data_IF_866526487643
#
_entry.id   IF_866526487643
#
_cell.length_a   1.000
_cell.length_b   1.000
_cell.length_c   1.000
_cell.angle_alpha   90.00
_cell.angle_beta   90.00
_cell.angle_gamma   90.00
#
_symmetry.space_group_name_H-M   'P 1'
#
loop_
_entity.id
_entity.type
_entity.pdbx_description
1 polymer ?
#
# COMPACT_ATOMS: atom_id res chain seq x y z
N UNK A 1 0.61 2.95 -2.65
CA UNK A 1 -0.56 3.92 -2.93
C UNK A 1 -1.24 3.65 -4.35
N UNK A 2 -0.20 2.74 -4.97
CA UNK A 2 -0.90 2.11 -5.64
C UNK A 2 -1.36 0.72 -5.88
N UNK A 3 -0.80 -0.22 -4.97
CA UNK A 3 -1.35 -1.57 -4.59
C UNK A 3 -2.71 -1.64 -3.79
N UNK A 4 -3.00 -0.75 -3.04
CA UNK A 4 -4.21 -0.21 -2.46
C UNK A 4 -5.65 0.15 -3.01
N UNK A 5 -5.26 1.07 -4.03
CA UNK A 5 -6.42 1.57 -4.92
C UNK A 5 -6.87 0.27 -5.84
N UNK A 6 -5.60 -0.20 -6.39
CA UNK A 6 -5.85 -1.73 -7.20
C UNK A 6 -6.36 -2.52 -7.00
N UNK A 7 -6.05 -2.99 -5.32
CA UNK A 7 -6.45 -4.38 -4.83
C UNK A 7 -8.01 -3.91 -4.50
N UNK A 8 -8.19 -2.52 -3.95
CA UNK A 8 -9.89 -1.59 -4.10
C UNK A 8 -11.22 -1.85 -4.85
N UNK A 9 -10.16 -1.88 -6.20
CA UNK A 9 -10.54 -1.93 -7.65
C UNK A 9 -10.98 -3.34 -7.71
N UNK A 10 -10.17 -4.85 -7.58
CA UNK A 10 -9.95 -5.69 -7.82
C UNK A 10 -10.87 -6.51 -6.51
N UNK A 11 -10.94 -5.91 -5.51
CA UNK A 11 -11.44 -7.52 -4.11
C UNK A 11 -12.46 -6.31 -2.83
N UNK A 12 -12.58 -4.90 -3.25
CA UNK A 12 -12.91 -4.08 -2.40
C UNK A 12 -12.42 -3.24 -1.46
N UNK A 13 -13.33 -3.18 -0.41
CA UNK A 13 -12.65 -2.14 0.42
C UNK A 13 -12.38 -3.13 1.82
N UNK A 14 -12.04 -4.69 1.51
CA UNK A 14 -11.78 -5.55 2.64
C UNK A 14 -10.62 -4.83 2.90
N UNK A 15 -9.49 -4.64 2.20
CA UNK A 15 -8.29 -4.60 2.09
C UNK A 15 -7.99 -3.44 3.45
N UNK A 16 -8.81 -2.54 3.59
CA UNK A 16 -8.73 -1.31 4.50
C UNK A 16 -8.52 -2.33 6.26
N UNK A 17 -9.13 -3.37 6.27
CA UNK A 17 -8.64 -4.26 7.33
C UNK A 17 -7.04 -4.53 7.91
N UNK A 18 -6.17 -4.18 6.86
CA UNK A 18 -4.88 -4.11 7.02
C UNK A 18 -4.33 -2.83 7.70
N UNK A 19 -4.88 -1.87 6.89
CA UNK A 19 -4.62 -0.68 7.96
C UNK A 19 -5.29 -0.51 9.23
N UNK A 20 -6.39 -0.72 9.25
CA UNK A 20 -7.13 -0.36 10.49
C UNK A 20 -6.86 -1.58 11.60
N UNK A 21 -6.02 -2.63 11.57
CA UNK A 21 -5.36 -3.79 12.54
C UNK A 21 -4.04 -3.24 12.61
N UNK A 22 -3.50 -2.46 11.80
CA UNK A 22 -1.68 -1.69 11.92
C UNK A 22 -2.21 -0.48 12.72
N UNK A 23 -3.33 0.13 12.72
CA UNK A 23 -3.73 1.20 13.98
C UNK A 23 -3.86 0.56 15.02
N UNK A 24 -4.80 -0.99 15.33
CA UNK A 24 -4.63 -1.70 16.77
C UNK A 24 -3.32 -1.39 17.53
N UNK A 25 -2.67 -2.36 16.60
CA UNK A 25 -1.27 -2.78 16.89
C UNK A 25 -0.23 -1.74 17.17
N UNK A 26 -0.17 -0.45 16.29
CA UNK A 26 0.73 0.91 16.69
C UNK A 26 0.05 1.55 17.85
N UNK A 27 -1.72 1.53 18.39
CA UNK A 27 -2.08 1.67 19.48
C UNK A 27 -1.08 0.97 20.61
N UNK A 28 -1.59 -0.26 20.23
CA UNK A 28 -0.56 -1.07 21.63
C UNK A 28 0.97 -1.27 21.36
N UNK A 29 1.67 -0.91 20.54
CA UNK A 29 3.12 -0.24 20.65
C UNK A 29 3.41 1.11 20.97
N UNK A 30 2.27 1.80 21.14
CA UNK A 30 2.30 3.18 21.82
C UNK A 30 2.55 2.93 23.10
N UNK A 31 2.24 2.29 24.03
CA UNK A 31 2.13 2.01 25.73
C UNK A 31 2.71 1.04 25.47
N UNK A 32 3.47 -0.42 25.15
CA UNK A 32 4.09 -1.54 25.91
C UNK A 32 5.31 -1.69 25.25
N UNK A 33 5.66 -1.07 23.60
CA UNK A 33 6.84 -1.56 22.89
C UNK A 33 7.29 -0.31 23.12
N UNK A 34 7.19 0.84 22.99
CA UNK A 34 7.93 1.58 22.56
C UNK A 34 8.53 1.89 24.06
N UNK A 35 8.24 1.77 25.07
CA UNK A 35 8.79 1.74 26.29
C UNK A 35 9.84 1.22 26.48
N UNK A 36 10.30 -0.20 26.11
CA UNK A 36 10.64 -1.20 25.95
C UNK A 36 12.31 -1.21 24.99
N UNK A 37 11.65 -0.48 24.31
CA UNK A 37 12.49 -0.54 22.60
C UNK A 37 13.35 0.71 23.13
N UNK A 38 13.06 1.79 23.64
CA UNK A 38 13.57 2.96 23.66
C UNK A 38 14.73 2.71 25.03
N UNK A 39 14.05 1.73 26.11
CA UNK A 39 14.27 1.75 27.26
C UNK A 39 16.13 0.91 27.27
N UNK A 40 15.75 -0.08 26.16
CA UNK A 40 16.60 -1.15 25.99
C UNK A 40 17.81 -0.58 25.23
N UNK A 41 17.86 0.74 25.15
CA UNK A 41 18.77 0.97 24.31
C UNK A 41 19.50 0.25 23.15
N UNK A 42 19.18 -0.34 22.05
CA UNK A 42 19.16 -1.06 21.51
C UNK A 42 19.45 -0.20 19.68
N UNK A 43 20.42 -0.50 19.07
CA UNK A 43 20.11 0.25 17.79
C UNK A 43 18.86 -1.03 16.34
N UNK A 44 19.56 -2.10 16.80
CA UNK A 44 18.73 -3.09 16.00
C UNK A 44 17.66 -4.07 16.40
N UNK A 45 16.44 -4.89 15.71
CA UNK A 45 15.81 -5.49 16.69
C UNK A 45 16.60 -6.98 17.17
N UNK A 46 17.00 -7.18 15.85
CA UNK A 46 18.35 -8.80 15.83
C UNK A 46 19.19 -8.47 17.35
N UNK A 47 19.99 -6.85 17.66
CA UNK A 47 20.66 -6.99 18.51
C UNK A 47 20.05 -7.00 20.20
N UNK A 48 18.47 -6.87 20.40
CA UNK A 48 17.48 -6.93 21.17
C UNK A 48 17.70 -8.26 21.71
N UNK A 49 16.88 -9.16 20.46
CA UNK A 49 17.09 -10.70 21.10
C UNK A 49 18.43 -11.18 20.84
N UNK A 50 19.44 -10.39 20.23
CA UNK A 50 20.88 -11.10 20.97
C UNK A 50 21.19 -10.56 21.97
N UNK A 51 20.96 -9.62 22.38
CA UNK A 51 20.86 -9.44 24.51
C UNK A 51 20.35 -10.70 25.36
N UNK A 52 19.03 -10.88 24.68
CA UNK A 52 18.19 -11.27 25.42
C UNK A 52 18.20 -13.01 25.44
N UNK A 53 18.72 -13.64 24.29
CA UNK A 53 18.85 -15.03 23.87
C UNK A 53 19.99 -15.53 23.67
N UNK A 54 20.70 -15.22 22.99
CA UNK A 54 21.82 -15.53 22.39
C UNK A 54 22.69 -14.76 20.89
N UNK A 55 24.01 -15.37 20.69
CA UNK A 55 24.65 -14.20 19.60
C UNK A 55 23.92 -14.97 18.32
N UNK A 56 23.88 -16.28 18.77
CA UNK A 56 23.28 -17.44 17.40
C UNK A 56 21.87 -16.37 16.83
N UNK A 57 20.99 -16.15 17.82
CA UNK A 57 19.72 -15.62 17.76
C UNK A 57 19.97 -14.42 16.68
N UNK A 58 21.01 -13.47 17.07
CA UNK A 58 21.01 -12.00 16.46
C UNK A 58 21.57 -12.05 15.19
N UNK A 59 22.63 -13.01 15.11
CA UNK A 59 23.12 -13.78 13.78
C UNK A 59 21.92 -13.87 12.42
N UNK A 60 20.95 -15.04 13.15
CA UNK A 60 20.11 -15.25 12.66
C UNK A 60 19.16 -14.52 11.96
N UNK A 61 18.52 -13.50 12.86
CA UNK A 61 17.43 -12.46 12.85
C UNK A 61 18.52 -10.98 12.17
N UNK A 62 19.83 -11.11 12.13
CA UNK A 62 20.59 -10.18 11.42
C UNK A 62 20.07 -10.25 9.84
N UNK A 63 20.59 -12.09 9.44
CA UNK A 63 20.32 -12.57 8.23
C UNK A 63 19.12 -12.35 7.28
N UNK A 64 17.92 -12.70 8.63
CA UNK A 64 16.29 -12.60 7.73
C UNK A 64 16.31 -11.49 7.30
N UNK A 65 16.27 -10.62 8.65
CA UNK A 65 16.34 -8.97 8.44
C UNK A 65 16.84 -8.26 7.07
N UNK A 66 17.63 -8.68 6.82
CA UNK A 66 18.97 -8.03 5.71
C UNK A 66 17.95 -8.67 4.28
N UNK A 67 18.14 -10.01 4.31
CA UNK A 67 17.41 -10.60 2.91
C UNK A 67 15.66 -9.75 3.04
N UNK A 68 14.77 -9.77 3.46
CA UNK A 68 13.47 -9.64 3.60
C UNK A 68 13.78 -8.00 2.90
N UNK A 69 14.74 -7.26 3.86
CA UNK A 69 14.82 -5.87 3.61
C UNK A 69 15.39 -5.39 2.28
N UNK A 70 16.04 -6.34 1.74
CA UNK A 70 16.78 -5.83 0.38
C UNK A 70 15.55 -6.72 -1.13
N UNK A 71 15.49 -8.05 -1.11
CA UNK A 71 14.63 -8.96 -2.35
C UNK A 71 13.40 -8.17 -1.62
N UNK A 72 12.74 -8.35 -0.69
CA UNK A 72 11.14 -7.99 -0.93
C UNK A 72 10.90 -6.36 -0.78
N UNK A 73 11.36 -5.68 0.07
CA UNK A 73 11.05 -4.71 0.49
C UNK A 73 11.81 -3.20 -0.63
N UNK A 74 12.97 -3.37 -0.58
CA UNK A 74 14.23 -2.27 -1.77
C UNK A 74 13.63 -3.36 -2.98
N UNK A 75 13.23 -3.98 -3.81
CA UNK A 75 12.94 -4.61 -4.73
C UNK A 75 11.82 -4.31 -5.47
N UNK A 76 10.84 -4.81 -4.34
CA UNK A 76 9.22 -4.31 -4.52
C UNK A 76 9.06 -2.95 -4.56
N UNK A 77 9.77 -1.74 -4.13
CA UNK A 77 9.24 -0.66 -3.97
C UNK A 77 10.20 -0.19 -5.50
N UNK A 78 11.59 -0.53 -5.58
CA UNK A 78 11.77 -0.38 -7.18
C UNK A 78 11.32 -0.42 -8.25
N UNK A 79 10.83 -1.87 -8.25
CA UNK A 79 9.92 -2.29 -9.51
C UNK A 79 8.63 -1.14 -9.67
N UNK A 80 7.76 -1.01 -8.17
CA UNK A 80 6.68 -0.37 -8.13
C UNK A 80 7.53 1.36 -8.72
N UNK A 81 8.21 1.85 -8.43
CA UNK A 81 8.42 3.19 -8.54
C UNK A 81 8.63 2.77 -10.55
N UNK A 82 9.75 1.87 -10.93
CA UNK A 82 9.68 1.76 -12.72
C UNK A 82 7.79 1.71 -13.14
N UNK A 83 7.33 0.90 -12.67
CA UNK A 83 6.21 0.97 -13.32
C UNK A 83 5.22 1.90 -13.33
N UNK A 84 5.59 3.12 -12.20
CA UNK A 84 4.70 4.41 -12.07
C UNK A 84 4.80 5.42 -13.59
N UNK A 85 7.07 5.01 -13.85
CA UNK A 85 7.69 5.99 -14.59
C UNK A 85 6.86 5.22 -16.09
N UNK A 86 6.76 4.77 -16.55
CA UNK A 86 6.95 3.46 -17.75
C UNK A 86 5.25 3.50 -18.02
N UNK A 87 4.03 4.09 -16.81
CA UNK A 87 3.12 5.23 -17.36
C UNK A 87 3.15 6.43 -18.17
N UNK A 88 3.70 7.08 -17.72
CA UNK A 88 4.33 8.34 -18.09
C UNK A 88 5.21 8.69 -19.86
N UNK A 89 6.08 7.56 -19.64
CA UNK A 89 7.06 7.47 -20.32
C UNK A 89 7.53 5.87 -21.14
N UNK A 90 6.67 5.40 -22.07
CA UNK A 90 6.08 4.30 -22.18
C UNK A 90 7.52 3.36 -22.30
N UNK A 91 8.46 4.17 -23.61
CA UNK A 91 9.48 3.39 -24.33
C UNK A 91 10.59 3.57 -23.31
N UNK A 92 10.41 3.53 -21.96
CA UNK A 92 11.44 3.60 -21.00
C UNK A 92 11.68 1.39 -21.07
N UNK A 93 12.79 1.34 -20.68
CA UNK A 93 13.27 -0.27 -20.33
C UNK A 93 13.30 -0.46 -18.91
N UNK A 94 12.39 -1.44 -18.30
CA UNK A 94 11.92 -1.68 -16.67
C UNK A 94 13.87 -2.13 -16.20
N UNK A 95 14.57 -2.42 -16.44
CA UNK A 95 15.93 -2.98 -15.66
C UNK A 95 16.96 -1.45 -15.34
N UNK A 96 16.69 -0.93 -17.00
CA UNK A 96 17.53 0.52 -16.35
C UNK A 96 16.81 1.19 -15.75
N UNK A 97 15.54 1.76 -15.98
CA UNK A 97 14.88 2.45 -14.95
C UNK A 97 15.04 2.09 -13.30
N UNK A 98 14.56 0.96 -12.95
CA UNK A 98 15.14 0.22 -11.54
C UNK A 98 16.70 0.64 -11.32
N UNK A 99 17.43 0.39 -12.11
CA UNK A 99 18.93 0.36 -11.96
C UNK A 99 18.96 2.37 -11.86
N UNK A 100 18.52 2.93 -12.49
CA UNK A 100 18.51 4.85 -12.16
C UNK A 100 18.02 4.93 -11.06
N UNK A 101 16.88 4.49 -10.72
CA UNK A 101 16.40 4.95 -9.61
C UNK A 101 16.93 4.19 -8.29
N UNK A 102 17.32 3.11 -8.34
CA UNK A 102 18.49 2.52 -7.13
C UNK A 102 19.09 3.54 -6.82
N UNK A 103 20.28 3.87 -8.06
CA UNK A 103 21.37 4.88 -7.94
C UNK A 103 21.22 6.20 -7.17
N UNK A 104 19.88 6.97 -7.78
CA UNK A 104 20.00 7.76 -7.20
C UNK A 104 19.51 7.66 -5.72
N UNK A 105 18.23 6.88 -5.90
CA UNK A 105 17.90 6.76 -4.06
C UNK A 105 19.24 6.59 -3.28
N UNK A 106 19.92 5.34 -3.65
CA UNK A 106 21.27 5.28 -3.02
C UNK A 106 21.95 6.30 -2.96
N UNK A 107 22.85 7.28 -3.62
CA UNK A 107 23.42 8.45 -4.03
C UNK A 107 22.52 9.84 -2.52
N UNK A 108 21.62 9.86 -2.30
CA UNK A 108 21.20 10.51 -1.24
C UNK A 108 20.60 10.14 -0.38
N UNK A 109 20.65 8.55 -0.12
CA UNK A 109 20.50 8.20 0.98
C UNK A 109 21.32 8.31 1.74
N UNK A 110 22.71 7.77 1.19
CA UNK A 110 23.99 7.46 1.48
C UNK A 110 24.84 8.86 2.09
N UNK A 111 24.66 10.17 1.34
CA UNK A 111 24.65 11.53 1.46
C UNK A 111 23.89 12.02 3.06
N UNK A 112 22.68 11.78 3.10
CA UNK A 112 21.81 12.35 4.06
C UNK A 112 21.62 11.86 5.14
N UNK A 113 22.25 10.41 5.36
CA UNK A 113 21.63 9.74 6.06
C UNK A 113 20.37 9.40 6.58
N UNK A 114 20.08 8.72 8.16
CA UNK A 114 18.60 8.48 8.17
C UNK A 114 17.61 9.77 8.64
N UNK A 115 18.77 10.70 9.10
CA UNK A 115 17.99 12.10 9.06
C UNK A 115 16.96 12.46 8.25
N UNK A 116 17.81 12.51 6.87
CA UNK A 116 17.11 13.05 5.67
C UNK A 116 16.51 12.30 5.36
N UNK A 117 15.80 11.03 5.31
CA UNK A 117 15.35 10.43 5.06
C UNK A 117 13.81 10.07 5.65
N UNK A 118 14.17 10.37 7.32
CA UNK A 118 12.78 11.56 7.73
C UNK A 118 12.26 12.43 7.46
N UNK A 119 13.38 13.32 6.85
CA UNK A 119 12.66 14.83 6.39
C UNK A 119 11.79 13.98 5.18
N UNK A 120 12.43 13.83 4.29
CA UNK A 120 12.07 13.35 2.84
C UNK A 120 10.94 12.59 3.66
N UNK A 121 10.74 11.32 3.63
CA UNK A 121 9.27 10.88 4.16
C UNK A 121 7.96 11.83 4.77
N UNK A 122 8.23 12.63 5.88
CA UNK A 122 7.45 13.63 6.14
C UNK A 122 6.98 14.30 4.79
N UNK A 123 7.83 14.46 4.36
CA UNK A 123 7.34 15.87 3.02
C UNK A 123 6.67 14.73 1.99
N UNK A 124 7.00 13.45 1.78
CA UNK A 124 6.05 12.51 0.98
C UNK A 124 5.00 12.15 1.78
N UNK A 125 5.03 12.21 2.55
CA UNK A 125 3.74 11.86 3.00
C UNK A 125 2.31 12.85 3.42
N UNK A 126 2.86 14.09 3.36
CA UNK A 126 2.18 15.40 3.32
C UNK A 126 1.27 15.35 1.90
N UNK A 127 2.56 15.36 0.72
CA UNK A 127 1.89 15.55 -0.69
C UNK A 127 1.39 14.48 -1.02
N UNK A 128 1.15 13.24 -0.54
CA UNK A 128 0.61 11.89 -0.68
C UNK A 128 -1.06 12.05 -0.04
N UNK A 129 -1.05 12.61 0.96
CA UNK A 129 -2.41 12.87 2.15
C UNK A 129 -3.42 14.20 1.12
N UNK A 130 -2.88 14.87 0.87
CA UNK A 130 -2.97 16.13 0.10
C UNK A 130 -3.66 15.59 -1.12
N UNK A 131 -2.40 15.14 -1.95
CA UNK A 131 -3.18 14.11 -3.27
C UNK A 131 -4.13 13.68 -3.37
N UNK A 132 -4.23 12.33 -2.52
CA UNK A 132 -5.30 11.41 -2.21
C UNK A 132 -6.58 12.23 -1.61
N UNK A 133 -6.07 13.25 -0.57
CA UNK A 133 -7.55 13.65 -0.38
C UNK A 133 -8.49 14.42 -1.94
N UNK A 134 -7.51 14.99 -2.52
CA UNK A 134 -8.38 15.82 -3.73
C UNK A 134 -8.75 14.84 -4.63
N UNK A 135 -8.20 13.40 -4.97
CA UNK A 135 -8.72 12.80 -5.87
C UNK A 135 -9.71 12.02 -4.89
N UNK A 136 -10.02 11.77 -3.99
CA UNK A 136 -10.90 11.73 -3.05
C UNK A 136 -12.23 12.17 -3.62
N UNK A 137 -12.15 13.80 -3.24
CA UNK A 137 -12.92 14.45 -3.47
C UNK A 137 -13.25 14.87 -4.69
N UNK A 138 -12.96 14.71 -5.72
CA UNK A 138 -13.20 14.31 -7.26
C UNK A 138 -14.13 13.43 -7.89
N UNK A 139 -13.56 12.30 -6.84
CA UNK A 139 -14.38 11.23 -7.33
C UNK A 139 -15.52 10.35 -6.38
N UNK A 140 -15.69 11.29 -5.21
CA UNK A 140 -17.11 11.41 -4.35
C UNK A 140 -17.75 12.31 -5.02
N UNK A 141 -17.37 13.72 -6.17
CA UNK A 141 -17.81 14.41 -6.68
C UNK A 141 -18.62 13.44 -8.08
N UNK A 142 -18.48 12.78 -8.64
CA UNK A 142 -18.88 11.55 -9.74
C UNK A 142 -20.33 10.86 -8.98
N UNK A 143 -20.31 11.05 -7.48
CA UNK A 143 -21.58 10.11 -6.81
C UNK A 143 -22.37 11.63 -6.40
N UNK A 144 -21.96 12.79 -7.07
CA UNK A 144 -23.04 14.11 -6.63
C UNK A 144 -22.83 13.94 -5.07
N UNK A 145 -21.72 13.85 -3.88
CA UNK A 145 -21.23 13.82 -3.19
C UNK A 145 -22.17 13.02 -2.00
N UNK A 146 -23.14 12.04 -2.50
CA UNK A 146 -24.36 11.09 -1.78
C UNK A 146 -23.54 9.80 -1.71
N UNK A 147 -23.59 9.72 -0.78
CA UNK A 147 -23.59 8.32 0.19
C UNK A 147 -24.40 7.41 -0.58
N UNK A 148 -25.78 7.07 -0.72
CA UNK A 148 -26.61 6.42 -1.06
C UNK A 148 -26.19 6.33 -2.63
N UNK A 149 -25.33 7.38 -3.35
CA UNK A 149 -25.56 7.40 -4.55
C UNK A 149 -24.22 6.12 -5.17
N UNK A 150 -23.11 6.07 -3.93
CA UNK A 150 -22.01 5.11 -3.83
C UNK A 150 -22.43 3.79 -3.59
N UNK A 151 -23.38 3.67 -2.26
CA UNK A 151 -23.63 1.93 -2.15
C UNK A 151 -24.61 1.79 -3.49
N UNK A 152 -25.41 2.30 -4.44
CA UNK A 152 -26.39 1.59 -5.33
C UNK A 152 -25.50 1.68 -6.58
N UNK A 153 -24.19 1.97 -6.72
CA UNK A 153 -23.39 2.07 -8.18
C UNK A 153 -22.48 1.14 -7.64
N UNK A 154 -22.17 0.75 -6.35
CA UNK A 154 -20.92 -0.06 -6.50
C UNK A 154 -21.63 -1.36 -5.94
N UNK A 155 -20.90 -2.72 -6.56
CA UNK A 155 -21.05 -3.61 -6.07
C UNK A 155 -21.09 -4.25 -4.53
N UNK A 156 -22.21 -4.23 -4.26
CA UNK A 156 -22.39 -4.72 -2.91
C UNK A 156 -21.21 -5.62 -1.64
N UNK A 157 -20.74 -6.73 -2.93
CA UNK A 157 -19.85 -7.55 -2.46
C UNK A 157 -18.27 -6.55 -2.04
N UNK A 158 -18.30 -5.59 -3.10
CA UNK A 158 -16.95 -4.47 -3.03
C UNK A 158 -16.95 -3.50 -1.74
N UNK A 159 -18.43 -3.45 -1.25
CA UNK A 159 -18.12 -2.65 0.38
C UNK A 159 -18.26 -3.81 1.50
N UNK A 160 -18.03 -4.64 1.43
CA UNK A 160 -18.20 -5.95 2.46
C UNK A 160 -16.89 -5.67 3.25
N UNK A 161 -16.89 -5.01 4.10
CA UNK A 161 -14.94 -4.87 5.35
C UNK A 161 -14.66 -6.29 5.75
N UNK A 162 -15.79 -7.40 6.13
CA UNK A 162 -15.89 -8.40 6.60
C UNK A 162 -16.03 -9.85 5.26
N UNK A 163 -15.57 -10.30 4.93
CA UNK A 163 -15.64 -11.11 3.83
C UNK A 163 -16.05 -12.90 4.36
N UNK A 164 -16.95 -13.42 3.62
CA UNK A 164 -17.16 -14.68 3.75
C UNK A 164 -16.07 -15.41 4.05
N UNK A 165 -15.94 -16.66 4.80
CA UNK A 165 -14.48 -17.45 4.61
C UNK A 165 -14.38 -17.97 3.61
N UNK A 166 -14.84 -18.43 2.23
CA UNK A 166 -14.41 -19.13 1.03
C UNK A 166 -14.26 -17.50 0.21
N UNK A 167 -14.06 -16.69 0.66
CA UNK A 167 -13.51 -15.46 -0.31
C UNK A 167 -12.00 -15.77 -0.59
N UNK A 168 -11.88 -15.94 -1.98
CA UNK A 168 -9.65 -16.12 -1.76
C UNK A 168 -9.09 -15.06 -1.43
N UNK A 169 -9.86 -13.74 -1.35
CA UNK A 169 -8.76 -12.52 -1.25
C UNK A 169 -8.47 -12.34 0.60
N UNK A 170 -9.82 -11.96 1.19
CA UNK A 170 -9.23 -11.96 2.51
C UNK A 170 -10.45 -12.23 3.52
N UNK A 171 -10.82 -13.35 3.59
CA UNK A 171 -11.93 -13.83 4.44
C UNK A 171 -11.61 -13.65 5.98
N UNK A 172 -12.90 -13.44 6.69
CA UNK A 172 -12.74 -13.14 7.82
C UNK A 172 -12.09 -13.58 8.82
N UNK A 173 -11.20 -14.92 9.38
CA UNK A 173 -11.06 -15.70 9.57
C UNK A 173 -9.16 -14.68 9.42
N UNK A 174 -8.89 -15.02 8.34
CA UNK A 174 -7.89 -14.28 7.67
C UNK A 174 -7.41 -12.87 8.52
N UNK A 175 -8.82 -12.01 8.30
CA UNK A 175 -8.94 -11.14 8.94
C UNK A 175 -8.32 -11.11 10.60
N UNK A 176 -9.50 -11.92 11.22
CA UNK A 176 -9.10 -11.48 12.62
C UNK A 176 -8.07 -11.67 13.26
N UNK A 177 -7.23 -13.61 12.46
CA UNK A 177 -6.22 -13.75 13.20
C UNK A 177 -4.55 -13.79 12.42
N UNK A 178 -4.99 -13.55 10.77
CA UNK A 178 -3.56 -13.82 10.42
C UNK A 178 -3.21 -12.22 10.11
N UNK A 179 -4.07 -11.03 10.01
CA UNK A 179 -3.19 -9.46 10.34
C UNK A 179 -2.92 -9.20 11.30
N UNK A 180 -3.28 -9.26 12.41
CA UNK A 180 -2.74 -9.39 13.73
C UNK A 180 -1.61 -9.97 13.85
N UNK A 181 -1.42 -11.25 13.44
CA UNK A 181 0.17 -11.66 13.51
C UNK A 181 1.00 -10.84 12.45
N UNK A 182 0.50 -10.85 10.90
CA UNK A 182 1.38 -10.05 10.30
C UNK A 182 1.85 -8.86 10.74
N UNK A 183 0.67 -7.82 11.57
CA UNK A 183 1.04 -6.67 12.11
C UNK A 183 1.56 -6.88 12.64
N UNK A 184 1.59 -7.22 14.36
CA UNK A 184 2.42 -7.65 15.13
C UNK A 184 3.80 -7.55 14.54
N UNK A 185 3.93 -8.81 13.74
CA UNK A 185 5.60 -9.20 12.92
C UNK A 185 5.93 -7.20 12.35
N UNK A 186 4.99 -6.60 11.42
CA UNK A 186 5.75 -5.73 10.82
C UNK A 186 5.80 -4.29 11.31
N UNK A 187 5.24 -4.20 12.77
CA UNK A 187 5.53 -3.07 13.18
C UNK A 187 6.05 -3.41 14.11
N UNK A 188 6.87 -4.71 14.84
CA UNK A 188 7.53 -4.27 16.14
C UNK A 188 8.88 -5.38 15.57
N UNK A 189 8.59 -5.82 14.81
CA UNK A 189 10.49 -6.69 14.41
C UNK A 189 10.77 -5.92 12.89
N UNK A 190 10.30 -5.78 12.02
CA UNK A 190 10.85 -5.00 10.72
C UNK A 190 11.19 -3.84 11.45
N UNK A 191 12.78 -4.15 10.68
CA UNK A 191 13.81 -3.08 11.03
C UNK A 191 13.57 -1.84 10.57
N UNK A 192 12.74 -1.55 9.22
CA UNK A 192 12.84 -0.52 8.70
C UNK A 192 11.48 0.40 9.54
N UNK A 193 10.63 0.03 10.20
CA UNK A 193 9.51 0.53 10.63
C UNK A 193 9.96 0.77 12.37
N UNK A 194 10.82 -0.23 13.32
CA UNK A 194 11.12 -0.37 14.26
C UNK A 194 12.41 0.84 14.68
N UNK A 195 13.26 0.69 13.28
CA UNK A 195 14.05 2.41 13.04
C UNK A 195 13.96 3.51 13.24
N UNK A 196 12.56 3.57 13.01
CA UNK A 196 11.55 4.87 13.22
C UNK A 196 11.30 5.25 14.43
N UNK A 197 11.25 4.12 15.07
CA UNK A 197 10.60 4.47 16.93
C UNK A 197 11.59 4.06 17.58
N UNK A 198 12.74 3.44 17.33
CA UNK A 198 14.25 3.49 17.64
C UNK A 198 14.76 5.05 17.70
N UNK A 199 14.58 6.09 16.47
CA UNK A 199 15.18 6.98 16.70
C UNK A 199 14.61 8.21 16.95
N UNK A 200 13.70 7.86 18.08
CA UNK A 200 12.64 8.70 18.98
C UNK A 200 13.54 9.49 20.02
N UNK A 201 13.61 10.49 20.62
CA UNK A 201 14.69 11.26 21.45
C UNK A 201 14.25 10.13 23.24
N UNK A 202 12.83 9.97 22.83
CA UNK A 202 12.44 9.38 24.56
C UNK A 202 10.94 8.46 24.34
N UNK A 203 10.88 7.93 25.08
CA UNK A 203 9.21 6.63 24.81
C UNK A 203 8.31 7.59 24.72
N UNK A 204 8.09 8.61 25.51
CA UNK A 204 7.04 9.51 25.07
C UNK A 204 6.28 9.94 24.00
N UNK A 205 7.50 10.62 23.04
CA UNK A 205 8.02 10.92 21.84
C UNK A 205 7.65 9.91 20.82
N UNK A 206 8.38 8.32 21.11
CA UNK A 206 8.30 7.21 20.52
C UNK A 206 6.60 7.05 20.77
N UNK A 207 6.25 6.91 21.54
CA UNK A 207 4.49 6.71 21.90
C UNK A 207 3.67 7.31 21.26
N UNK A 208 3.85 8.98 21.49
CA UNK A 208 3.33 10.10 20.50
C UNK A 208 3.26 9.81 19.16
N UNK A 209 4.31 9.48 18.40
CA UNK A 209 4.58 9.07 16.90
C UNK A 209 3.69 8.20 16.72
N UNK A 210 3.59 6.76 17.43
CA UNK A 210 3.03 5.69 17.13
C UNK A 210 1.26 5.72 17.00
N UNK A 211 1.05 6.45 18.22
CA UNK A 211 -0.47 7.22 18.10
C UNK A 211 -0.94 7.64 16.69
N UNK A 212 -0.16 8.81 16.65
CA UNK A 212 -0.05 9.77 15.57
C UNK A 212 -0.24 8.71 14.48
N UNK A 213 0.51 7.67 14.10
CA UNK A 213 0.69 6.95 12.87
C UNK A 213 -0.38 6.12 13.29
N UNK A 214 -1.11 5.21 13.95
CA UNK A 214 -2.54 4.88 14.36
C UNK A 214 -3.61 5.54 13.58
N UNK A 215 -3.80 7.05 13.71
CA UNK A 215 -4.69 7.89 13.79
C UNK A 215 -4.93 8.00 12.02
N UNK A 216 -3.46 8.27 11.73
CA UNK A 216 -3.59 7.94 10.54
C UNK A 216 -3.52 7.15 9.27
N UNK A 217 -3.62 5.85 10.00
CA UNK A 217 -4.11 4.56 9.67
C UNK A 217 -5.45 4.30 9.09
N UNK A 218 -6.12 5.43 9.70
CA UNK A 218 -7.88 5.09 9.87
C UNK A 218 -8.53 5.73 8.43
N UNK A 219 -7.56 6.90 7.97
CA UNK A 219 -7.94 7.57 6.63
C UNK A 219 -7.74 6.74 5.26
N UNK A 220 -6.90 5.73 4.81
CA UNK A 220 -6.55 4.97 3.97
C UNK A 220 -8.08 4.47 3.07
N UNK A 221 -8.57 4.11 3.70
CA UNK A 221 -10.19 3.46 3.67
C UNK A 221 -11.16 4.59 2.66
N UNK A 222 -10.69 5.70 3.58
CA UNK A 222 -11.80 7.00 2.87
C UNK A 222 -10.81 7.22 1.35
N UNK A 223 -9.57 7.71 1.80
CA UNK A 223 -8.94 8.18 0.68
C UNK A 223 -8.33 7.52 -0.21
N UNK A 224 -7.79 6.40 -0.22
CA UNK A 224 -7.79 5.19 -0.99
C UNK A 224 -8.77 4.01 -1.49
N UNK A 225 -9.21 3.31 -0.59
CA UNK A 225 -10.34 2.51 -0.81
C UNK A 225 -11.08 2.93 -1.28
N UNK A 226 -12.27 3.87 -0.68
CA UNK A 226 -13.52 4.27 -1.24
C UNK A 226 -12.87 4.44 -3.17
N UNK A 227 -12.48 5.29 -3.22
CA UNK A 227 -12.33 5.71 -4.72
C UNK A 227 -11.85 4.70 -5.77
N UNK A 228 -10.91 3.77 -5.34
CA UNK A 228 -10.32 2.57 -5.89
C UNK A 228 -11.59 1.62 -6.14
N UNK A 229 -12.89 1.52 -5.19
CA UNK A 229 -13.98 0.45 -5.46
C UNK A 229 -14.64 0.51 -6.03
N UNK A 230 -14.78 2.00 -7.00
CA UNK A 230 -15.33 2.32 -8.52
C UNK A 230 -15.14 1.35 -9.66
N UNK A 231 -15.56 0.41 -9.26
CA UNK A 231 -15.18 -0.18 -10.83
C UNK A 231 -15.97 0.16 -12.38
N UNK A 232 -17.01 0.93 -12.29
CA UNK A 232 -17.39 1.82 -13.68
C UNK A 232 -16.46 2.65 -14.66
N UNK A 233 -15.61 2.94 -13.76
CA UNK A 233 -14.79 4.27 -13.80
C UNK A 233 -14.96 5.59 -14.37
N UNK A 234 -15.54 5.88 -13.98
CA UNK A 234 -16.65 7.27 -14.02
C UNK A 234 -15.45 8.23 -13.82
N UNK A 235 -13.77 7.91 -13.90
CA UNK A 235 -12.47 8.71 -14.24
C UNK A 235 -12.01 8.09 -15.57
N UNK A 236 -12.73 6.90 -16.27
CA UNK A 236 -12.24 6.48 -17.24
C UNK A 236 -13.35 7.18 -18.34
N UNK A 237 -14.82 7.49 -17.95
CA UNK A 237 -15.37 8.05 -19.02
C UNK A 237 -15.12 9.42 -19.38
N UNK A 238 -14.76 10.10 -18.33
CA UNK A 238 -14.10 11.72 -18.57
C UNK A 238 -13.19 11.98 -18.99
N UNK A 239 -12.32 11.07 -19.87
CA UNK A 239 -11.41 11.95 -21.32
C UNK A 239 -9.89 11.57 -20.97
N UNK A 240 -9.34 10.62 -19.81
CA UNK A 240 -8.33 10.70 -19.88
C UNK A 240 -7.85 8.94 -20.77
N UNK A 241 -6.77 9.60 -21.57
CA UNK A 241 -6.20 8.35 -22.33
C UNK A 241 -6.33 6.77 -21.66
N UNK A 242 -7.14 6.49 -22.95
CA UNK A 242 -6.88 4.84 -22.71
C UNK A 242 -5.72 3.81 -22.65
N UNK A 243 -5.63 3.80 -21.20
CA UNK A 243 -4.26 2.24 -20.75
C UNK A 243 -4.82 1.65 -20.75
N UNK A 244 -5.19 0.36 -21.16
CA UNK A 244 -5.17 -1.14 -21.00
C UNK A 244 -4.09 -1.66 -19.90
N UNK A 245 -4.93 -1.74 -18.49
CA UNK A 245 -3.60 -1.94 -17.73
C UNK A 245 -3.80 -3.77 -17.21
N UNK A 246 -4.98 -4.29 -17.78
CA UNK A 246 -4.81 -5.60 -17.88
C UNK A 246 -5.25 -6.27 -19.05
N UNK A 247 -5.11 -7.59 -19.29
CA UNK A 247 -5.26 -8.81 -20.52
C UNK A 247 -6.15 -9.65 -20.11
N UNK A 248 -6.49 -8.92 -18.56
CA UNK A 248 -7.77 -10.51 -18.03
C UNK A 248 -8.87 -10.17 -18.02
N UNK A 249 -9.69 -10.70 -19.59
CA UNK A 249 -11.01 -10.91 -20.02
C UNK A 249 -12.03 -10.23 -19.51
N UNK A 250 -12.41 -9.53 -20.73
CA UNK A 250 -13.49 -8.65 -20.36
C UNK A 250 -14.23 -9.82 -20.80
N UNK A 251 -14.91 -9.86 -19.36
CA UNK A 251 -16.42 -10.71 -19.03
C UNK A 251 -17.63 -9.90 -19.56
N UNK A 252 -18.08 -10.13 -20.43
CA UNK A 252 -19.58 -9.38 -20.52
C UNK A 252 -20.68 -9.62 -19.80
N UNK A 253 -21.29 -8.40 -19.22
CA UNK A 253 -22.38 -8.59 -18.21
C UNK A 253 -23.60 -8.93 -19.70
N UNK A 254 -24.30 -9.89 -19.54
CA UNK A 254 -25.14 -9.99 -20.48
C UNK A 254 -26.40 -9.15 -19.85
N UNK A 255 -26.74 -8.23 -20.73
CA UNK A 255 -28.04 -7.30 -20.46
C UNK A 255 -28.28 -5.58 -20.72
N UNK A 256 -27.17 -4.86 -21.28
CA UNK A 256 -27.07 -4.10 -21.90
C UNK A 256 -26.64 -3.15 -22.90
N UNK A 257 -27.36 -4.04 -24.08
CA UNK A 257 -26.91 -3.41 -25.48
C UNK A 257 -26.64 -2.18 -25.64
N UNK A 258 -25.60 -1.65 -26.34
CA UNK A 258 -24.51 -0.82 -26.30
C UNK A 258 -22.79 -0.72 -26.86
N UNK A 259 -21.98 -1.75 -26.55
CA UNK A 259 -20.63 -1.85 -26.31
C UNK A 259 -19.99 -1.88 -27.71
N UNK A 260 -20.83 -2.49 -28.94
CA UNK A 260 -20.10 -3.61 -29.49
C UNK A 260 -19.47 -2.33 -30.83
N UNK A 261 -19.09 -1.09 -31.08
CA UNK A 261 -18.89 0.01 -31.93
C UNK A 261 -17.84 0.42 -31.55
N UNK A 262 -17.33 0.44 -30.11
CA UNK A 262 -16.30 0.96 -29.94
C UNK A 262 -14.41 0.28 -30.08
N UNK A 263 -15.09 -0.60 -29.66
CA UNK A 263 -13.65 -1.39 -30.39
C UNK A 263 -13.21 -1.25 -31.91
N UNK A 264 -12.52 -0.68 -32.36
CA UNK A 264 -12.03 -0.05 -33.72
C UNK A 264 -10.92 -1.87 -33.84
N UNK A 265 -11.47 -2.71 -34.23
CA UNK A 265 -10.97 -4.10 -34.44
C UNK A 265 -11.16 -3.63 -36.16
N UNK A 266 -9.89 -3.50 -36.23
CA UNK A 266 -9.39 -2.97 -37.89
C UNK A 266 -9.98 -4.49 -38.89
N UNK A 267 -11.49 -3.71 -39.42
CA UNK A 267 -11.72 -4.67 -40.56
C UNK A 267 -10.43 -4.93 -41.59
N UNK A 268 -10.31 -6.15 -40.98
CA UNK A 268 -9.29 -6.61 -41.99
C UNK A 268 -9.69 -7.51 -42.98
N UNK A 269 -10.36 -7.59 -44.34
CA UNK A 269 -10.48 -8.72 -44.68
C UNK A 269 -8.94 -9.42 -45.59
N UNK A 270 -9.57 -10.98 -45.40
CA UNK A 270 -8.91 -11.37 -46.24
C UNK A 270 -9.93 -12.95 -46.69
N UNK A 271 -10.52 -12.88 -47.85
CA UNK A 271 -11.14 -13.43 -48.60
C UNK A 271 -10.35 -14.28 -49.07
N UNK A 272 -11.06 -15.55 -49.35
CA UNK A 272 -10.30 -16.40 -50.69
C UNK A 272 -9.77 -18.29 -49.76
N UNK A 273 -10.46 -18.91 -50.48
CA UNK A 273 -10.25 -20.66 -50.31
C UNK A 273 -9.29 -21.27 -49.24
#
# INVERSE_FOLDING_TARGET
>A
MIGLPGAAWASGISGANYEWMAALVLAFIAVFIAPLMIQAQVTTIPELFGRRFSPAMRAYLSVVTLFLSLVLDTAGSLYAGALVLKLFFPDLQLAPTCAAIALFAGLYTAAGGLRAVAYTDVVQALVLLVGSLILAILVFGEFGYSWSAVVDRVDPEKLLLIRPLADPALPWFGTLIGLPVLGFYYWTMNQYVSQRLLGARDARTAGRGALLAAILKLQPLFLHGLPGCDGDGAIYRSGAPRYCVSTTRCRLRPGRGGWADSCGLARGDHVER
#
